data_IF_407698028472
#
_entry.id   IF_407698028472
#
_cell.length_a   1.000
_cell.length_b   1.000
_cell.length_c   1.000
_cell.angle_alpha   90.00
_cell.angle_beta   90.00
_cell.angle_gamma   90.00
#
_symmetry.space_group_name_H-M   'P 1'
#
loop_
_entity.id
_entity.type
_entity.pdbx_description
1 polymer ?
#
# COMPACT_ATOMS: atom_id res chain seq x y z
N UNK A 1 5.99 -18.18 0.21
CA UNK A 1 4.34 -18.13 -1.12
C UNK A 1 4.19 -16.78 -1.62
N UNK A 2 3.95 -16.20 -2.85
CA UNK A 2 4.41 -15.54 -3.33
C UNK A 2 3.12 -14.32 -3.66
N UNK A 3 2.76 -13.17 -3.89
CA UNK A 3 1.38 -12.49 -4.21
C UNK A 3 1.97 -11.65 -5.41
N UNK A 4 1.30 -11.82 -6.64
CA UNK A 4 1.84 -10.79 -7.72
C UNK A 4 0.57 -9.99 -7.55
N UNK A 5 0.73 -8.61 -7.44
CA UNK A 5 -0.09 -7.44 -7.33
C UNK A 5 -0.43 -6.83 -8.37
N UNK A 6 0.40 -7.08 -9.67
CA UNK A 6 0.32 -6.44 -11.00
C UNK A 6 1.62 -5.84 -10.84
N UNK A 7 1.37 -4.65 -12.10
CA UNK A 7 2.53 -4.15 -12.50
C UNK A 7 3.83 -4.57 -12.41
N UNK A 8 3.73 -6.29 -12.44
CA UNK A 8 5.18 -6.92 -12.59
C UNK A 8 6.13 -7.24 -10.96
N UNK A 9 5.21 -6.20 -9.99
CA UNK A 9 5.68 -6.83 -8.60
C UNK A 9 4.73 -7.76 -8.00
N UNK A 10 6.03 -8.69 -7.90
CA UNK A 10 5.82 -9.52 -6.66
C UNK A 10 6.34 -9.61 -5.01
N UNK A 11 5.22 -9.97 -4.35
CA UNK A 11 5.71 -10.01 -3.05
C UNK A 11 5.56 -11.18 -2.11
N UNK A 12 6.29 -11.53 -1.36
CA UNK A 12 6.55 -12.72 -0.42
C UNK A 12 5.41 -12.36 1.08
N UNK A 13 4.65 -13.22 0.47
CA UNK A 13 3.73 -13.11 1.38
C UNK A 13 3.90 -12.54 2.97
N UNK A 14 5.27 -13.48 3.11
CA UNK A 14 5.57 -13.28 4.16
C UNK A 14 6.07 -11.81 4.71
N UNK A 15 5.93 -11.22 4.02
CA UNK A 15 6.78 -9.33 4.50
C UNK A 15 5.64 -8.74 4.12
N UNK A 16 4.30 -9.24 3.89
CA UNK A 16 2.97 -8.40 4.14
C UNK A 16 2.34 -8.18 5.25
N UNK A 17 2.73 -7.33 6.15
CA UNK A 17 1.54 -6.89 7.45
C UNK A 17 0.25 -6.60 7.54
N UNK A 18 0.06 -5.65 6.45
CA UNK A 18 -1.81 -5.70 6.09
C UNK A 18 -2.00 -5.41 4.48
N UNK A 19 -3.20 -5.50 4.26
CA UNK A 19 -4.01 -5.12 2.66
C UNK A 19 -5.39 -4.23 3.83
N UNK A 20 -4.78 -3.10 2.89
CA UNK A 20 -6.24 -2.26 3.75
C UNK A 20 -6.89 -1.50 2.30
N UNK A 21 -8.07 -1.17 2.43
CA UNK A 21 -8.99 -0.67 1.41
C UNK A 21 -8.73 0.65 1.12
N UNK A 22 -8.37 1.31 0.30
CA UNK A 22 -8.28 2.70 0.37
C UNK A 22 -9.36 3.01 -0.05
N UNK A 23 -10.05 3.11 -0.64
CA UNK A 23 -11.28 3.95 -1.36
C UNK A 23 -12.22 4.18 -0.01
N UNK A 24 -12.23 3.42 0.97
CA UNK A 24 -12.56 3.53 2.15
C UNK A 24 -12.24 4.15 2.92
N UNK A 25 -11.29 3.72 3.04
CA UNK A 25 -9.90 4.89 3.84
C UNK A 25 -9.76 5.88 3.79
N UNK A 26 -9.69 6.61 2.63
CA UNK A 26 -8.84 8.15 1.97
C UNK A 26 -9.43 9.10 2.80
N UNK A 27 -11.02 9.15 3.32
CA UNK A 27 -11.70 10.33 3.88
C UNK A 27 -11.32 10.26 5.56
N UNK A 28 -10.92 9.09 5.88
CA UNK A 28 -11.12 8.75 7.49
C UNK A 28 -9.63 9.63 7.89
N UNK A 29 -9.93 10.70 8.48
CA UNK A 29 -9.22 11.27 9.46
C UNK A 29 -7.70 10.70 10.03
N UNK A 30 -7.70 9.31 10.47
CA UNK A 30 -6.98 8.65 11.21
C UNK A 30 -5.76 8.39 10.03
N UNK A 31 -6.57 7.94 8.71
CA UNK A 31 -5.99 7.23 7.86
C UNK A 31 -5.08 8.26 7.10
N UNK A 32 -5.82 9.36 7.02
CA UNK A 32 -4.99 10.58 6.42
C UNK A 32 -3.58 10.89 7.40
N UNK A 33 -3.92 10.92 8.58
CA UNK A 33 -2.31 11.39 9.16
C UNK A 33 -1.67 10.16 9.00
N UNK A 34 -1.97 8.91 9.20
CA UNK A 34 -1.02 7.90 8.89
C UNK A 34 -0.02 8.33 7.69
N UNK A 35 -0.95 8.08 6.36
CA UNK A 35 -0.27 8.43 5.00
C UNK A 35 0.54 10.13 5.05
N UNK A 36 0.01 10.40 5.91
CA UNK A 36 1.14 12.01 6.13
C UNK A 36 2.60 11.67 6.60
N UNK A 37 2.39 11.04 7.68
CA UNK A 37 3.61 10.39 8.46
C UNK A 37 4.68 9.60 7.80
N UNK A 38 3.74 8.55 6.76
CA UNK A 38 4.81 7.93 6.02
C UNK A 38 5.71 8.88 5.51
N UNK A 39 6.88 8.11 5.51
CA UNK A 39 7.96 8.50 4.81
C UNK A 39 7.93 7.82 2.76
N UNK A 40 7.77 9.02 1.93
CA UNK A 40 7.53 9.37 0.71
C UNK A 40 8.31 8.52 -0.08
N UNK A 41 9.59 8.19 0.46
CA UNK A 41 10.43 7.48 -0.36
C UNK A 41 10.09 5.91 0.18
N UNK A 42 9.45 5.51 0.99
CA UNK A 42 9.16 4.42 1.19
C UNK A 42 7.76 3.75 0.49
N UNK A 43 7.06 4.48 -0.10
CA UNK A 43 5.75 4.20 -1.23
C UNK A 43 6.30 4.31 -2.62
N UNK A 44 5.60 3.08 -2.88
CA UNK A 44 5.57 2.78 -3.99
C UNK A 44 4.22 2.69 -4.77
N UNK A 45 3.93 3.73 -5.71
CA UNK A 45 2.48 3.47 -6.70
C UNK A 45 2.75 2.86 -7.81
N UNK A 46 1.91 1.67 -7.91
CA UNK A 46 1.51 0.94 -8.77
C UNK A 46 0.18 0.69 -9.62
N UNK A 47 -0.69 1.76 -8.85
CA UNK A 47 -2.33 1.65 -9.28
C UNK A 47 -2.33 2.90 -10.68
N UNK A 48 -1.47 3.43 -11.00
CA UNK A 48 -1.78 3.89 -12.01
C UNK A 48 -2.66 5.63 -11.82
N UNK A 49 -2.29 6.09 -10.29
CA UNK A 49 -3.33 7.14 -10.36
C UNK A 49 -4.47 7.16 -9.55
N UNK A 50 -4.92 5.89 -9.59
CA UNK A 50 -5.97 5.14 -8.63
C UNK A 50 -6.29 4.20 -8.11
N UNK A 51 -5.23 4.49 -6.57
CA UNK A 51 -5.24 3.76 -5.96
C UNK A 51 -6.64 3.09 -5.38
N UNK A 52 -6.36 1.72 -5.29
CA UNK A 52 -7.68 1.13 -4.53
C UNK A 52 -7.22 0.06 -3.55
N UNK A 53 -6.53 -0.38 -2.90
CA UNK A 53 -5.79 -0.35 -2.01
C UNK A 53 -4.30 -0.24 -1.73
N UNK A 54 -3.82 -0.08 -0.07
CA UNK A 54 -2.75 -0.12 0.31
C UNK A 54 -2.45 -1.60 0.83
N UNK A 55 -0.93 -1.84 0.67
CA UNK A 55 -0.59 -2.91 0.95
C UNK A 55 0.69 -2.49 2.04
N UNK A 56 0.67 -2.79 3.16
CA UNK A 56 1.87 -2.57 4.06
C UNK A 56 2.90 -3.76 4.57
N UNK A 57 4.21 -3.41 3.94
CA UNK A 57 5.10 -4.23 3.82
C UNK A 57 6.25 -3.92 5.25
N UNK A 58 6.89 -5.11 5.35
CA UNK A 58 8.61 -4.67 6.47
C UNK A 58 9.03 -3.40 5.49
N UNK A 59 9.18 -3.47 4.26
CA UNK A 59 10.13 -2.24 3.54
C UNK A 59 9.44 -1.22 3.36
N UNK A 60 8.13 -1.43 2.61
CA UNK A 60 7.87 0.11 2.09
C UNK A 60 6.04 -0.23 2.20
N UNK A 61 5.67 0.64 1.57
CA UNK A 61 4.20 0.74 1.67
C UNK A 61 3.78 0.78 0.16
N UNK A 62 2.59 0.23 -0.55
CA UNK A 62 2.44 0.22 -1.80
C UNK A 62 0.96 0.12 -2.21
N UNK A 63 0.79 1.38 -3.04
CA UNK A 63 -0.75 1.97 -3.34
C UNK A 63 -0.48 1.04 -4.88
N UNK A 64 -1.93 0.11 -4.76
CA UNK A 64 -2.40 -0.38 -5.65
C UNK A 64 -3.46 0.09 -6.23
#
# INVERSE_FOLDING_TARGET
MYLHIGNNVILNKKDIIFILDYENLKENNIFKEFCTNIDKNNITDISEGKPKSIIITKEKDILK
#
